data_IF_909376457542
#
_entry.id   IF_909376457542
#
_cell.length_a   1.000
_cell.length_b   1.000
_cell.length_c   1.000
_cell.angle_alpha   90.00
_cell.angle_beta   90.00
_cell.angle_gamma   90.00
#
_symmetry.space_group_name_H-M   'P 1'
#
loop_
_entity.id
_entity.type
_entity.pdbx_description
1 polymer ?
#
# COMPACT_ATOMS: atom_id res chain seq x y z
N UNK A 1 6.01 11.06 9.79
CA UNK A 1 5.82 10.74 8.72
C UNK A 1 4.08 10.14 8.95
N UNK A 2 3.28 10.43 7.83
CA UNK A 2 2.44 9.65 8.04
C UNK A 2 2.39 7.74 8.23
N UNK A 3 3.24 7.22 7.63
CA UNK A 3 3.63 5.65 7.63
C UNK A 3 3.82 5.30 9.85
N UNK A 4 5.10 5.91 10.07
CA UNK A 4 4.99 6.21 11.32
C UNK A 4 4.33 6.25 12.42
N UNK A 5 3.52 7.18 12.13
CA UNK A 5 1.83 7.87 13.08
C UNK A 5 1.18 6.49 13.07
N UNK A 6 0.88 6.00 11.52
CA UNK A 6 0.19 4.85 11.33
C UNK A 6 0.65 3.66 12.39
N UNK A 7 1.56 3.30 12.09
CA UNK A 7 2.65 2.29 13.18
C UNK A 7 2.40 2.37 14.16
N UNK A 8 2.76 3.40 14.96
CA UNK A 8 2.54 3.86 16.18
C UNK A 8 1.14 4.01 16.69
N UNK A 9 0.16 4.25 15.90
CA UNK A 9 -1.37 4.31 15.75
C UNK A 9 -2.02 2.76 15.87
N UNK A 10 -1.64 2.13 14.96
CA UNK A 10 -1.68 0.45 15.38
C UNK A 10 -1.17 -0.40 16.79
N UNK A 11 -0.08 0.13 16.94
CA UNK A 11 0.49 -0.57 17.96
C UNK A 11 -0.31 0.61 19.83
N UNK A 12 -0.36 1.62 19.59
CA UNK A 12 -1.66 1.91 20.57
C UNK A 12 -2.99 1.21 20.84
N UNK A 13 -3.06 1.08 19.40
CA UNK A 13 -4.53 0.57 19.73
C UNK A 13 -5.25 -0.72 19.07
N UNK A 14 -4.07 -1.67 18.78
CA UNK A 14 -3.90 -3.04 18.92
C UNK A 14 -5.07 -3.95 19.29
N UNK A 15 -5.41 -3.45 20.30
CA UNK A 15 -6.89 -4.36 21.09
C UNK A 15 -8.05 -3.90 21.33
N UNK A 16 -8.23 -2.80 19.76
CA UNK A 16 -9.50 -2.31 19.23
C UNK A 16 -9.90 -3.39 18.34
N UNK A 17 -8.47 -3.87 17.57
CA UNK A 17 -8.90 -4.19 16.17
C UNK A 17 -8.87 -6.11 16.54
N UNK A 18 -9.86 -6.53 15.42
CA UNK A 18 -9.67 -8.22 15.95
C UNK A 18 -8.14 -8.36 15.38
N UNK A 19 -7.64 -9.76 16.12
CA UNK A 19 -6.21 -10.60 15.55
C UNK A 19 -5.91 -10.25 13.91
N UNK A 20 -7.41 -10.41 12.94
CA UNK A 20 -7.07 -10.93 11.94
C UNK A 20 -7.31 -9.61 11.08
N UNK A 21 -7.96 -8.36 11.65
CA UNK A 21 -7.72 -7.14 10.81
C UNK A 21 -6.47 -6.72 11.17
N UNK A 22 -5.63 -6.66 12.25
CA UNK A 22 -4.40 -6.62 12.65
C UNK A 22 -3.67 -7.15 11.27
N UNK A 23 -3.67 -8.41 10.95
CA UNK A 23 -2.73 -9.52 10.40
C UNK A 23 -3.06 -8.92 8.73
N UNK A 24 -4.84 -8.81 8.66
CA UNK A 24 -4.35 -7.70 6.82
C UNK A 24 -3.77 -6.44 7.21
N UNK A 25 -3.66 -5.59 8.04
CA UNK A 25 -3.16 -4.72 7.97
C UNK A 25 -1.58 -5.06 6.96
N UNK A 26 -1.50 -5.50 8.16
CA UNK A 26 0.16 -5.44 8.08
C UNK A 26 0.43 -6.33 6.81
N UNK A 27 -0.13 -6.94 5.97
CA UNK A 27 -0.09 -7.94 5.02
C UNK A 27 -0.01 -6.54 3.91
N UNK A 28 -1.15 -5.82 3.84
CA UNK A 28 -0.91 -4.83 2.90
C UNK A 28 0.05 -3.64 3.30
N UNK A 29 0.21 -3.43 4.61
CA UNK A 29 1.90 -3.01 4.60
C UNK A 29 2.79 -2.98 4.35
N UNK A 30 2.82 -4.58 4.40
CA UNK A 30 4.95 -5.14 3.71
C UNK A 30 4.62 -5.16 2.40
N UNK A 31 3.59 -5.12 1.53
CA UNK A 31 3.35 -5.28 0.29
C UNK A 31 3.46 -3.38 -0.33
N UNK A 32 3.03 -2.82 0.20
CA UNK A 32 3.52 -1.39 0.17
C UNK A 32 4.87 -0.91 0.37
N UNK A 33 5.18 -1.39 1.01
CA UNK A 33 7.09 -1.42 1.57
C UNK A 33 7.76 -1.95 0.72
N UNK A 34 7.27 -2.86 0.13
CA UNK A 34 7.68 -3.85 -1.24
C UNK A 34 7.88 -2.80 -2.30
N UNK A 35 6.62 -2.30 -2.49
CA UNK A 35 6.19 -1.87 -3.80
C UNK A 35 7.31 -0.13 -3.74
N UNK A 36 7.62 0.38 -2.24
CA UNK A 36 8.15 1.60 -2.34
C UNK A 36 9.56 1.14 -2.98
N UNK A 37 10.22 0.44 -2.05
CA UNK A 37 12.08 0.00 -1.95
C UNK A 37 12.10 -0.46 -3.47
N UNK A 38 11.18 -1.46 -4.38
CA UNK A 38 11.35 -1.30 -5.79
C UNK A 38 11.28 -0.14 -6.74
N UNK A 39 10.26 0.78 -6.40
CA UNK A 39 10.79 1.57 -7.13
C UNK A 39 11.64 2.45 -6.91
N UNK A 40 11.83 2.83 -5.56
CA UNK A 40 13.66 3.55 -5.64
C UNK A 40 14.26 2.65 -5.96
N UNK A 41 14.62 1.35 -6.05
CA UNK A 41 15.64 0.80 -6.99
C UNK A 41 15.31 1.05 -8.35
N UNK A 42 14.07 0.66 -8.71
CA UNK A 42 14.50 0.55 -10.41
C UNK A 42 14.76 2.49 -10.65
N UNK A 43 14.48 3.16 -10.19
CA UNK A 43 15.01 4.47 -10.13
C UNK A 43 16.46 4.85 -10.39
N UNK A 44 17.24 4.41 -9.48
CA UNK A 44 18.80 4.20 -9.25
C UNK A 44 19.05 3.43 -10.28
N UNK A 45 18.66 2.54 -10.83
CA UNK A 45 19.46 1.45 -11.67
C UNK A 45 18.92 1.35 -12.58
N UNK A 46 18.00 2.81 -13.24
CA UNK A 46 16.81 3.24 -14.19
C UNK A 46 16.49 1.67 -14.75
N UNK A 47 16.12 0.66 -14.06
CA UNK A 47 15.91 -0.87 -14.89
C UNK A 47 13.82 -1.06 -15.25
N UNK A 48 13.21 -0.56 -15.99
CA UNK A 48 12.18 -0.60 -16.48
C UNK A 48 11.62 -2.17 -16.07
N UNK A 49 12.56 -3.07 -16.22
CA UNK A 49 12.02 -4.43 -15.50
C UNK A 49 11.38 -4.36 -13.94
N UNK A 50 12.41 -3.75 -13.16
CA UNK A 50 12.00 -3.61 -11.59
C UNK A 50 10.54 -2.26 -11.51
N UNK A 51 11.08 -1.62 -12.57
CA UNK A 51 9.64 -0.97 -13.00
C UNK A 51 8.07 -1.25 -12.70
N UNK A 52 8.68 -2.93 -13.88
CA UNK A 52 7.31 -3.63 -13.82
C UNK A 52 6.61 -3.93 -12.90
N UNK A 53 7.74 -4.77 -11.98
CA UNK A 53 7.36 -5.25 -11.27
C UNK A 53 6.50 -4.57 -10.06
N UNK A 54 7.22 -2.80 -9.76
CA UNK A 54 5.98 -2.11 -8.66
C UNK A 54 4.58 -1.98 -9.78
N UNK A 55 4.50 -1.86 -10.65
CA UNK A 55 3.26 -1.89 -11.13
C UNK A 55 2.53 -2.71 -10.82
N UNK A 56 3.01 -4.56 -11.05
CA UNK A 56 2.38 -5.58 -10.63
C UNK A 56 2.00 -6.36 -9.06
N UNK A 57 2.75 -5.13 -8.26
CA UNK A 57 2.28 -4.84 -6.84
C UNK A 57 1.34 -4.31 -6.75
N UNK A 58 1.29 -2.46 -7.41
CA UNK A 58 0.71 -1.66 -7.37
C UNK A 58 -1.06 -2.40 -7.66
N UNK A 59 -0.83 -3.44 -8.83
CA UNK A 59 -2.62 -4.41 -8.59
C UNK A 59 -2.67 -4.94 -7.49
N UNK A 60 -1.78 -5.37 -7.04
CA UNK A 60 -2.04 -6.26 -5.69
C UNK A 60 -2.30 -5.66 -4.93
N UNK A 61 -2.03 -4.57 -4.63
CA UNK A 61 -2.47 -3.35 -3.55
C UNK A 61 -3.71 -2.98 -3.69
N UNK A 62 -4.33 -2.73 -4.83
CA UNK A 62 -5.17 -1.81 -4.80
C UNK A 62 -6.36 -2.80 -4.82
N UNK A 63 -6.05 -4.52 -5.22
CA UNK A 63 -7.29 -5.43 -5.14
C UNK A 63 -7.40 -5.54 -3.44
N UNK A 64 -6.18 -5.71 -3.09
CA UNK A 64 -6.12 -6.05 -1.55
C UNK A 64 -6.64 -4.74 -0.83
N UNK A 65 -7.01 -3.61 -0.71
CA UNK A 65 -7.36 -2.29 -0.99
C UNK A 65 -8.88 -2.63 -0.27
N UNK A 66 -9.45 -3.11 -1.75
CA UNK A 66 -11.01 -3.37 -2.41
C UNK A 66 -11.66 -3.90 -1.71
N UNK A 67 -10.89 -5.50 -1.50
CA UNK A 67 -11.21 -6.53 -0.50
C UNK A 67 -11.09 -6.21 1.15
N UNK A 68 -9.88 -5.80 1.42
CA UNK A 68 -10.15 -5.53 3.14
C UNK A 68 -11.09 -4.22 3.65
N UNK A 69 -11.63 -4.08 2.41
CA UNK A 69 -12.42 -2.42 2.92
C UNK A 69 -13.81 -3.27 2.89
N UNK A 70 -14.20 -4.25 1.69
CA UNK A 70 -15.54 -4.68 1.98
C UNK A 70 -15.72 -5.54 2.86
N UNK A 71 -14.32 -6.31 3.60
CA UNK A 71 -14.44 -7.20 4.69
C UNK A 71 -14.54 -6.70 5.92
N UNK A 72 -14.15 -5.58 6.49
CA UNK A 72 -14.39 -4.28 7.10
C UNK A 72 -15.84 -3.69 7.26
N UNK A 73 -15.90 -3.62 6.25
CA UNK A 73 -17.52 -2.70 6.33
C UNK A 73 -18.68 -3.96 6.97
N UNK A 74 -18.10 -5.66 6.36
CA UNK A 74 -18.94 -6.56 6.66
C UNK A 74 -18.82 -6.47 7.82
N UNK A 75 -17.53 -6.95 8.46
CA UNK A 75 -17.50 -6.96 9.91
C UNK A 75 -18.27 -5.66 10.80
N UNK A 76 -18.18 -4.63 10.60
CA UNK A 76 -19.22 -3.65 10.87
C UNK A 76 -20.49 -3.38 11.07
N UNK A 77 -21.07 -4.02 10.22
CA UNK A 77 -22.42 -4.22 9.91
C UNK A 77 -22.72 -5.70 10.82
N UNK A 78 -21.88 -6.76 10.71
CA UNK A 78 -22.20 -7.95 11.60
C UNK A 78 -22.34 -7.14 13.38
N UNK A 79 -21.12 -5.93 13.67
CA UNK A 79 -21.11 -5.68 15.16
C UNK A 79 -19.99 -6.10 15.82
N UNK A 80 -18.88 -6.95 14.46
CA UNK A 80 -17.56 -7.65 15.14
C UNK A 80 -16.22 -6.02 14.84
N UNK A 81 -16.83 -5.34 15.06
CA UNK A 81 -15.99 -3.89 15.42
C UNK A 81 -16.42 -2.93 15.88
N UNK A 82 -15.81 -1.62 16.55
CA UNK A 82 -17.04 -0.60 16.93
C UNK A 82 -16.63 0.50 15.72
N UNK A 83 -17.78 1.63 15.59
CA UNK A 83 -17.25 2.22 14.41
C UNK A 83 -16.29 3.06 14.41
N UNK A 84 -15.72 3.08 15.68
CA UNK A 84 -14.61 4.38 16.08
C UNK A 84 -13.48 3.32 15.21
N UNK A 85 -13.04 1.83 15.51
CA UNK A 85 -12.16 1.20 14.74
C UNK A 85 -12.24 0.99 13.68
N UNK A 86 -13.28 1.33 12.88
CA UNK A 86 -13.87 0.97 11.92
C UNK A 86 -13.43 2.26 10.77
N UNK A 87 -13.41 3.27 11.34
CA UNK A 87 -12.78 4.64 10.73
C UNK A 87 -11.29 4.82 10.64
N UNK A 88 -11.04 4.08 11.49
CA UNK A 88 -9.31 3.95 11.69
C UNK A 88 -9.31 3.13 10.65
N UNK A 89 -9.63 2.36 10.63
CA UNK A 89 -9.20 1.20 9.76
C UNK A 89 -9.36 1.19 7.87
N UNK A 90 -10.10 1.65 8.10
CA UNK A 90 -10.34 2.13 6.26
C UNK A 90 -9.41 3.42 6.22
N UNK A 91 -9.16 4.72 7.31
CA UNK A 91 -8.22 5.70 6.98
C UNK A 91 -6.67 4.93 7.25
N UNK A 92 -6.14 4.07 7.38
CA UNK A 92 -5.05 3.56 7.28
C UNK A 92 -5.10 3.15 6.06
N UNK A 93 -6.16 1.75 4.99
CA UNK A 93 -6.05 1.46 3.86
C UNK A 93 -5.98 2.30 3.01
N UNK A 94 -6.69 3.49 3.02
CA UNK A 94 -6.66 4.48 2.22
C UNK A 94 -5.09 5.83 2.19
N UNK A 95 -4.29 5.27 3.27
CA UNK A 95 -3.18 6.19 3.36
C UNK A 95 -2.42 5.44 2.89
N UNK A 96 -2.53 3.74 2.89
CA UNK A 96 -1.44 2.89 2.12
C UNK A 96 -1.54 2.90 0.58
N UNK A 97 -3.08 2.99 0.29
CA UNK A 97 -3.31 2.95 -1.11
C UNK A 97 -2.80 4.03 -1.83
N UNK A 98 -2.33 4.99 -1.42
CA UNK A 98 -2.16 6.87 -1.77
C UNK A 98 -0.52 6.68 -1.53
N UNK A 99 0.25 5.53 -0.68
CA UNK A 99 1.48 5.24 -0.45
C UNK A 99 2.20 4.38 -2.12
N UNK A 100 0.92 3.61 -1.77
CA UNK A 100 1.42 2.94 -3.66
C UNK A 100 1.34 3.82 -4.60
N UNK A 101 0.97 4.52 -4.68
CA UNK A 101 0.38 5.64 -5.95
C UNK A 101 1.34 6.30 -5.90
N UNK A 102 2.38 6.72 -5.49
CA UNK A 102 3.45 7.57 -5.25
C UNK A 102 4.49 6.10 -5.92
N UNK A 103 4.36 4.99 -5.67
CA UNK A 103 5.17 4.18 -5.99
C UNK A 103 5.15 4.49 -7.60
N UNK A 104 4.23 3.75 -7.84
CA UNK A 104 3.53 3.74 -8.85
C UNK A 104 3.79 5.08 -9.84
N UNK A 105 3.78 5.91 -9.42
CA UNK A 105 4.40 7.21 -10.28
C UNK A 105 6.00 7.11 -10.14
N UNK A 106 6.37 7.14 -9.40
CA UNK A 106 7.86 6.15 -9.74
C UNK A 106 8.50 5.31 -10.67
N UNK A 107 7.54 4.70 -10.99
CA UNK A 107 7.82 3.66 -11.79
C UNK A 107 7.67 4.45 -13.23
N UNK A 108 6.58 4.79 -13.39
CA UNK A 108 6.13 5.67 -14.52
C UNK A 108 7.25 6.19 -15.21
N UNK A 109 7.98 7.22 -13.76
CA UNK A 109 9.07 8.61 -14.67
C UNK A 109 10.48 7.16 -15.25
N UNK A 110 10.70 5.65 -14.34
CA UNK A 110 11.64 4.86 -14.95
C UNK A 110 11.11 4.71 -16.36
N UNK A 111 10.22 4.22 -16.43
CA UNK A 111 9.80 3.80 -17.98
C UNK A 111 10.19 4.80 -18.93
N UNK A 112 9.84 6.41 -18.78
CA UNK A 112 10.10 7.62 -19.12
C UNK A 112 11.31 7.89 -19.31
N UNK A 113 12.01 7.14 -18.50
CA UNK A 113 13.33 7.84 -18.68
C UNK A 113 13.94 6.46 -19.41
N UNK A 114 13.44 5.41 -19.41
CA UNK A 114 14.24 4.45 -20.91
C UNK A 114 13.92 4.60 -21.89
N UNK A 115 12.48 5.18 -22.05
CA UNK A 115 11.97 5.68 -23.50
C UNK A 115 13.00 6.51 -23.83
N UNK A 116 13.49 7.49 -23.00
CA UNK A 116 14.47 8.64 -23.96
C UNK A 116 15.59 8.02 -24.10
N UNK A 117 16.26 7.04 -23.50
CA UNK A 117 17.46 6.39 -23.63
C UNK A 117 17.56 6.31 -25.09
N UNK A 118 16.33 5.04 -25.18
CA UNK A 118 15.97 4.17 -26.51
C UNK A 118 15.93 5.13 -27.52
N UNK A 119 15.54 6.30 -27.42
CA UNK A 119 15.17 7.27 -28.56
C UNK A 119 16.54 7.72 -29.13
N UNK A 120 17.69 7.97 -28.47
CA UNK A 120 18.98 8.52 -28.44
C UNK A 120 19.46 7.41 -28.76
N UNK A 121 19.06 6.29 -29.07
CA UNK A 121 20.19 4.93 -29.26
C UNK A 121 19.75 4.95 -30.71
#
# INVERSE_FOLDING_TARGET
TNLVEMYQFLQDHKLKFSPKALEECKEMFDLVISAVAKSVQALEDEDPKIAQEVLDLEDRIDYMEKTLRARHIARLNAGGCTPDAGVIFIDILSNLERVGDHAHNIAMVVFDIDSIHNREA
#
